data_IF_444240644235
#
_entry.id   IF_444240644235
#
_cell.length_a   1.000
_cell.length_b   1.000
_cell.length_c   1.000
_cell.angle_alpha   90.00
_cell.angle_beta   90.00
_cell.angle_gamma   90.00
#
_symmetry.space_group_name_H-M   'P 1'
#
loop_
_entity.id
_entity.type
_entity.pdbx_description
1 polymer ?
#
# COMPACT_ATOMS: atom_id res chain seq x y z
N UNK A 1 19.98 28.17 34.98
CA UNK A 1 18.74 27.84 34.89
C UNK A 1 18.45 26.49 34.03
N UNK A 2 18.22 25.21 34.49
CA UNK A 2 18.34 24.16 33.45
C UNK A 2 17.13 23.90 32.61
N UNK A 3 17.08 24.15 32.10
CA UNK A 3 15.64 24.20 30.85
C UNK A 3 15.73 22.98 30.38
N UNK A 4 14.82 21.95 31.15
CA UNK A 4 14.36 20.62 30.99
C UNK A 4 13.41 20.88 30.52
N UNK A 5 14.06 20.50 29.18
CA UNK A 5 12.75 20.59 28.33
C UNK A 5 11.72 19.26 28.05
N UNK A 6 10.66 19.52 28.36
CA UNK A 6 9.91 18.01 28.26
C UNK A 6 10.23 17.10 26.99
N UNK A 7 10.55 16.20 27.58
CA UNK A 7 11.48 14.52 26.49
C UNK A 7 10.31 14.29 25.96
N UNK A 8 9.05 15.74 25.34
CA UNK A 8 8.31 15.88 24.07
C UNK A 8 8.74 15.77 22.83
N UNK A 9 8.60 15.17 21.83
CA UNK A 9 8.67 14.80 20.32
C UNK A 9 8.08 15.90 19.70
N UNK A 10 7.50 16.40 19.15
CA UNK A 10 6.50 17.33 18.61
C UNK A 10 7.06 17.17 17.08
N UNK A 11 6.07 17.17 15.75
CA UNK A 11 6.56 17.64 15.30
C UNK A 11 6.51 16.33 13.84
N UNK A 12 7.33 16.26 12.96
CA UNK A 12 7.18 15.13 11.48
C UNK A 12 8.89 15.37 11.78
N UNK A 13 8.95 13.86 12.14
CA UNK A 13 10.57 13.46 12.35
C UNK A 13 10.50 12.48 11.15
N UNK A 14 12.13 12.56 10.00
CA UNK A 14 12.46 11.86 8.90
C UNK A 14 12.97 10.64 9.64
N UNK A 15 12.35 9.66 8.97
CA UNK A 15 12.39 8.16 9.08
C UNK A 15 13.13 7.33 8.13
N UNK A 16 13.54 6.12 7.86
CA UNK A 16 13.65 5.22 7.07
C UNK A 16 13.55 4.03 8.06
N UNK A 17 12.85 2.91 7.10
CA UNK A 17 12.17 1.58 7.15
C UNK A 17 13.32 0.61 7.29
N UNK A 18 13.56 -0.19 8.40
CA UNK A 18 14.48 -0.92 8.60
C UNK A 18 14.11 -2.41 8.47
N UNK A 19 13.11 -2.59 9.11
CA UNK A 19 11.94 -3.90 8.60
C UNK A 19 10.59 -3.65 8.31
N UNK A 20 9.92 -4.21 8.09
CA UNK A 20 8.22 -4.73 8.01
C UNK A 20 8.02 -6.16 8.52
N UNK A 21 6.84 -5.90 9.53
CA UNK A 21 6.36 -7.18 9.65
C UNK A 21 4.76 -7.09 9.72
N UNK A 22 4.58 -8.00 8.22
CA UNK A 22 3.35 -8.00 8.01
C UNK A 22 2.21 -8.36 8.93
N UNK A 23 2.36 -9.27 9.58
CA UNK A 23 1.43 -9.83 10.82
C UNK A 23 0.95 -9.17 11.74
N UNK A 24 1.83 -8.33 12.47
CA UNK A 24 1.51 -7.06 13.39
C UNK A 24 1.16 -5.90 12.14
N UNK A 25 1.68 -5.55 11.16
CA UNK A 25 1.66 -4.03 10.30
C UNK A 25 2.62 -3.02 10.82
N UNK A 26 3.33 -3.32 11.27
CA UNK A 26 4.24 -2.48 12.22
C UNK A 26 5.43 -2.44 11.57
N UNK A 27 6.23 -1.45 11.07
CA UNK A 27 7.62 -1.24 10.88
C UNK A 27 8.43 -0.84 11.71
N UNK A 28 9.66 -1.64 11.60
CA UNK A 28 10.89 -0.55 13.07
C UNK A 28 11.54 0.45 11.65
N UNK A 29 11.88 1.62 12.31
CA UNK A 29 12.50 2.23 12.07
C UNK A 29 13.48 2.87 12.35
N UNK A 30 14.14 3.51 11.90
CA UNK A 30 15.66 4.41 12.04
C UNK A 30 15.28 5.93 12.25
N UNK A 31 15.15 6.68 12.82
CA UNK A 31 14.87 8.46 13.17
C UNK A 31 16.16 8.95 13.37
N UNK A 32 16.72 9.51 12.63
CA UNK A 32 17.95 10.50 13.12
C UNK A 32 18.00 11.65 14.06
N UNK A 33 18.62 11.16 15.47
CA UNK A 33 18.67 12.36 16.21
C UNK A 33 17.70 11.65 17.39
N UNK A 34 16.94 10.27 17.49
CA UNK A 34 15.68 9.94 18.50
C UNK A 34 16.74 8.70 18.40
N UNK A 35 16.85 7.55 16.95
CA UNK A 35 17.35 6.17 17.68
C UNK A 35 19.34 6.30 17.24
N UNK A 36 19.83 7.36 17.33
CA UNK A 36 21.18 7.60 16.86
C UNK A 36 22.22 6.94 17.89
N UNK A 37 22.65 5.53 17.95
CA UNK A 37 23.41 5.00 18.47
C UNK A 37 22.44 3.82 19.58
N UNK A 38 21.73 3.46 19.00
CA UNK A 38 21.09 1.88 19.32
C UNK A 38 21.02 0.88 18.51
N UNK A 39 21.00 -0.35 18.72
CA UNK A 39 21.33 -1.57 18.28
C UNK A 39 19.51 -1.23 18.01
N UNK A 40 18.90 -1.64 16.61
CA UNK A 40 17.73 -1.48 16.34
C UNK A 40 17.01 -0.09 16.70
N UNK A 41 15.51 0.03 15.37
CA UNK A 41 15.17 1.43 15.26
C UNK A 41 13.90 1.14 16.39
N UNK A 42 12.59 2.01 16.00
CA UNK A 42 11.38 1.70 16.76
C UNK A 42 10.62 1.57 16.00
N UNK A 43 9.80 0.56 16.89
CA UNK A 43 8.52 0.10 16.26
C UNK A 43 7.67 0.95 16.25
N UNK A 44 7.04 1.52 15.07
CA UNK A 44 6.16 2.38 14.70
C UNK A 44 5.15 1.83 13.68
N UNK A 45 3.77 2.29 14.20
CA UNK A 45 2.03 1.91 13.67
C UNK A 45 2.24 2.72 12.42
N UNK A 46 1.37 1.79 11.64
CA UNK A 46 0.99 3.15 10.35
C UNK A 46 -0.03 3.36 10.26
N UNK A 47 -0.47 4.99 9.89
CA UNK A 47 -1.53 5.51 10.15
C UNK A 47 -2.53 5.26 8.85
N UNK A 48 -3.59 5.00 9.10
CA UNK A 48 -4.23 4.62 7.32
C UNK A 48 -4.83 5.91 7.25
N UNK A 49 -5.43 6.37 6.08
CA UNK A 49 -6.29 7.33 5.85
C UNK A 49 -7.81 7.13 5.86
N UNK A 50 -8.40 8.52 6.26
CA UNK A 50 -10.14 7.79 6.43
C UNK A 50 -10.70 7.71 4.83
N UNK A 51 -11.47 6.56 5.24
CA UNK A 51 -11.66 6.14 4.26
C UNK A 51 -11.20 4.20 4.58
N UNK A 52 -9.84 4.32 4.30
CA UNK A 52 -9.71 3.02 4.81
C UNK A 52 -9.29 2.24 6.13
N UNK A 53 -9.28 1.27 6.37
CA UNK A 53 -9.63 0.26 8.08
C UNK A 53 -8.33 -0.39 7.98
N UNK A 54 -7.50 -0.87 9.12
CA UNK A 54 -7.18 -2.35 9.52
C UNK A 54 -7.76 -2.92 9.75
N UNK A 55 -8.62 -3.60 8.86
CA UNK A 55 -9.15 -4.69 9.03
C UNK A 55 -9.62 -5.99 8.01
N UNK A 56 -9.26 -7.10 8.34
CA UNK A 56 -9.58 -8.03 6.95
C UNK A 56 -10.79 -7.82 6.41
N UNK A 57 -10.11 -8.05 5.02
CA UNK A 57 -10.88 -7.97 3.71
C UNK A 57 -11.40 -6.50 3.41
N UNK A 58 -10.77 -5.28 4.17
CA UNK A 58 -11.34 -4.18 3.88
C UNK A 58 -10.26 -3.22 4.02
N UNK A 59 -8.50 -3.53 3.74
CA UNK A 59 -7.78 -2.89 4.36
C UNK A 59 -7.03 -2.65 2.85
N UNK A 60 -6.61 -1.20 2.38
CA UNK A 60 -5.25 -1.46 1.40
C UNK A 60 -3.95 -1.78 2.18
N UNK A 61 -3.22 -3.06 1.31
CA UNK A 61 -2.07 -3.20 1.22
C UNK A 61 -1.32 -2.61 0.73
N UNK A 62 -0.17 -2.28 1.31
CA UNK A 62 1.07 -1.75 0.23
C UNK A 62 2.02 -1.75 0.13
N UNK A 63 3.41 -2.24 -0.78
CA UNK A 63 4.49 -2.74 -0.57
C UNK A 63 5.59 -2.08 0.28
N UNK A 64 5.74 -2.54 1.28
CA UNK A 64 7.19 -1.52 2.26
C UNK A 64 8.17 -2.82 2.05
N UNK A 65 9.06 -2.27 1.90
CA UNK A 65 10.79 -2.29 2.45
C UNK A 65 11.44 -1.84 2.95
N UNK A 66 12.54 -2.08 3.32
CA UNK A 66 13.84 -1.99 3.52
C UNK A 66 14.73 -1.09 2.86
N UNK A 67 14.50 0.54 3.80
CA UNK A 67 15.16 1.45 2.83
C UNK A 67 14.35 2.51 2.57
N UNK A 68 12.62 2.33 2.70
CA UNK A 68 11.93 3.25 2.30
C UNK A 68 11.80 4.07 3.18
N UNK A 69 11.61 5.20 2.74
CA UNK A 69 12.00 6.83 3.80
C UNK A 69 10.03 7.45 4.17
N UNK A 70 9.97 7.78 5.13
CA UNK A 70 8.71 8.05 6.12
C UNK A 70 9.05 8.77 6.73
N UNK A 71 7.55 9.55 6.98
CA UNK A 71 7.30 10.87 8.20
C UNK A 71 6.84 10.30 9.14
N UNK A 72 7.50 10.22 10.46
CA UNK A 72 7.25 9.48 11.73
C UNK A 72 6.57 11.05 12.46
N UNK A 73 5.22 10.65 12.95
CA UNK A 73 4.65 11.55 14.29
C UNK A 73 4.87 10.70 15.92
N UNK A 74 4.86 11.24 16.75
CA UNK A 74 4.87 10.40 18.18
C UNK A 74 3.83 10.97 18.70
N UNK A 75 3.04 10.06 19.06
CA UNK A 75 1.65 9.96 19.83
C UNK A 75 1.51 10.92 21.51
N UNK A 76 1.26 12.15 20.91
CA UNK A 76 1.50 13.23 22.25
C UNK A 76 2.67 13.68 22.54
N UNK A 77 3.54 13.49 21.40
CA UNK A 77 4.90 13.26 21.79
C UNK A 77 6.15 12.50 22.40
N UNK A 78 5.19 11.07 23.05
CA UNK A 78 5.77 10.72 23.56
C UNK A 78 6.57 9.02 22.33
N UNK A 79 8.13 9.61 23.10
CA UNK A 79 8.92 8.63 22.17
C UNK A 79 8.89 7.22 22.22
N UNK A 80 7.81 6.29 22.81
CA UNK A 80 7.41 4.81 22.82
C UNK A 80 6.34 4.71 22.05
N UNK A 81 5.94 5.56 21.45
CA UNK A 81 4.71 5.59 20.37
C UNK A 81 5.32 6.37 19.30
N UNK A 82 5.54 5.81 18.51
CA UNK A 82 6.05 6.30 17.35
C UNK A 82 4.58 5.68 15.95
N UNK A 83 4.63 6.94 14.79
CA UNK A 83 3.12 6.73 13.96
C UNK A 83 4.19 7.23 12.62
N UNK A 84 3.68 5.92 11.61
CA UNK A 84 4.11 6.60 10.36
C UNK A 84 2.90 7.16 9.68
N UNK A 85 3.39 8.87 9.72
CA UNK A 85 1.90 9.58 8.95
C UNK A 85 2.01 9.60 8.02
N UNK A 86 2.47 8.98 6.61
CA UNK A 86 2.89 9.61 5.60
C UNK A 86 4.54 9.29 4.96
N UNK A 87 4.56 9.26 3.57
CA UNK A 87 5.84 8.79 2.93
C UNK A 87 6.39 9.58 2.39
N UNK A 88 7.77 9.74 2.35
CA UNK A 88 8.59 10.61 2.03
C UNK A 88 8.89 10.37 0.88
N UNK A 89 9.35 11.85 -0.11
CA UNK A 89 9.80 11.68 -1.63
C UNK A 89 10.75 11.05 -1.82
N UNK A 90 10.41 9.90 -2.74
CA UNK A 90 12.20 9.18 -2.99
C UNK A 90 12.73 9.99 -3.86
N UNK A 91 14.37 9.96 -4.09
CA UNK A 91 14.92 10.78 -4.31
C UNK A 91 14.70 10.27 -6.24
N UNK A 92 14.12 9.12 -6.68
CA UNK A 92 13.80 8.76 -8.20
C UNK A 92 13.03 7.78 -8.34
N UNK A 93 12.72 7.63 -9.59
CA UNK A 93 11.75 6.46 -9.59
C UNK A 93 10.16 7.44 -9.88
N UNK A 94 9.90 8.61 -9.61
CA UNK A 94 8.71 9.28 -10.07
C UNK A 94 8.92 9.29 -11.12
N UNK A 95 7.05 9.19 -11.71
CA UNK A 95 6.11 9.32 -13.02
C UNK A 95 5.73 10.51 -12.70
N UNK A 96 5.43 12.02 -13.22
CA UNK A 96 4.16 12.71 -13.12
C UNK A 96 3.25 12.64 -14.20
N UNK A 97 3.13 11.66 -15.23
CA UNK A 97 2.27 11.01 -15.96
C UNK A 97 1.15 9.56 -15.53
N UNK A 98 1.85 9.00 -14.57
CA UNK A 98 1.10 8.00 -14.33
C UNK A 98 0.68 7.85 -12.98
N UNK A 99 -0.12 7.45 -12.11
CA UNK A 99 -0.30 6.87 -11.56
C UNK A 99 -0.38 5.15 -11.34
N UNK A 100 0.38 4.93 -10.47
CA UNK A 100 0.69 3.14 -10.35
C UNK A 100 0.66 2.53 -8.98
N UNK A 101 0.39 1.07 -9.08
CA UNK A 101 -0.46 0.29 -7.66
C UNK A 101 0.16 -0.93 -8.35
N UNK A 102 1.56 -0.95 -7.60
CA UNK A 102 2.37 -2.21 -7.09
C UNK A 102 2.00 -2.82 -6.44
N UNK A 103 1.71 -4.26 -6.40
CA UNK A 103 1.89 -5.50 -4.92
C UNK A 103 1.96 -6.59 -6.30
N UNK A 104 2.08 -7.80 -4.97
CA UNK A 104 2.30 -9.05 -5.70
C UNK A 104 0.71 -9.11 -6.17
N UNK A 105 -0.14 -9.29 -5.25
CA UNK A 105 -1.39 -9.37 -5.51
C UNK A 105 -2.59 -8.59 -5.37
N UNK A 106 -2.98 -7.91 -6.16
CA UNK A 106 -4.03 -7.17 -5.94
C UNK A 106 -5.98 -7.70 -6.05
N UNK A 107 -6.51 -7.41 -5.31
CA UNK A 107 -8.30 -7.39 -5.13
C UNK A 107 -8.86 -6.37 -5.06
N UNK A 108 -9.83 -5.98 -5.87
CA UNK A 108 -10.82 -5.20 -5.89
C UNK A 108 -12.11 -5.95 -5.68
N UNK A 109 -12.89 -5.53 -4.86
CA UNK A 109 -13.93 -5.90 -4.26
C UNK A 109 -15.22 -4.93 -4.07
N UNK A 110 -16.34 -5.15 -4.80
CA UNK A 110 -17.86 -4.57 -4.57
C UNK A 110 -18.54 -4.99 -4.15
N UNK A 111 -19.81 -4.80 -3.13
CA UNK A 111 -21.40 -5.65 -3.12
C UNK A 111 -22.73 -5.29 -3.97
N UNK A 112 -21.68 -4.37 -4.69
CA UNK A 112 -22.44 -3.89 -5.86
C UNK A 112 -22.23 -3.45 -7.24
N UNK A 113 -21.82 -2.48 -7.13
CA UNK A 113 -21.36 -1.70 -9.04
C UNK A 113 -19.99 -1.72 -9.09
N UNK A 114 -19.33 -1.77 -10.04
CA UNK A 114 -17.97 -1.33 -10.57
C UNK A 114 -17.68 -0.89 -10.99
N UNK A 115 -17.42 0.00 -12.07
CA UNK A 115 -16.87 0.72 -13.39
C UNK A 115 -15.79 0.92 -12.82
N UNK A 116 -14.90 1.00 -14.31
CA UNK A 116 -14.06 1.01 -15.02
C UNK A 116 -14.21 2.03 -15.98
N UNK A 117 -13.53 3.02 -16.54
CA UNK A 117 -13.54 4.25 -17.18
C UNK A 117 -12.47 4.98 -17.80
N UNK A 118 -12.55 5.00 -19.51
CA UNK A 118 -11.25 5.45 -19.68
C UNK A 118 -11.67 6.62 -21.12
N UNK A 119 -11.16 7.63 -21.13
CA UNK A 119 -11.03 8.39 -22.17
C UNK A 119 -10.67 8.12 -23.50
N UNK A 120 -9.92 7.04 -23.17
CA UNK A 120 -9.01 6.53 -23.99
C UNK A 120 -9.12 5.26 -24.28
N UNK A 121 -7.94 4.50 -23.89
CA UNK A 121 -7.26 3.60 -24.15
C UNK A 121 -7.84 3.04 -22.61
N UNK A 122 -8.58 1.12 -22.66
CA UNK A 122 -8.04 0.21 -21.09
C UNK A 122 -7.50 -0.71 -21.96
N UNK A 123 -6.41 -0.89 -21.67
CA UNK A 123 -5.58 -2.01 -21.69
C UNK A 123 -5.71 -3.23 -20.96
N UNK A 124 -5.78 -4.20 -20.97
CA UNK A 124 -5.70 -5.20 -19.91
C UNK A 124 -5.05 -6.53 -20.37
N UNK A 125 -3.96 -7.11 -19.96
CA UNK A 125 -2.66 -7.78 -20.25
C UNK A 125 -2.51 -8.57 -18.94
N UNK A 126 -2.71 -10.10 -19.11
CA UNK A 126 -2.12 -11.18 -18.00
C UNK A 126 -1.12 -12.39 -19.07
N UNK A 127 -0.06 -12.68 -18.33
CA UNK A 127 0.91 -13.53 -18.38
C UNK A 127 -0.02 -15.04 -19.12
N UNK A 128 -0.92 -15.51 -18.56
CA UNK A 128 -1.20 -16.56 -18.14
C UNK A 128 -2.60 -16.72 -19.22
N UNK A 129 -3.66 -15.77 -17.99
CA UNK A 129 -5.06 -15.64 -18.63
C UNK A 129 -5.67 -15.00 -18.06
N UNK A 130 -6.83 -14.34 -19.07
CA UNK A 130 -7.77 -13.45 -18.90
C UNK A 130 -8.82 -14.02 -18.11
N UNK A 131 -10.08 -13.97 -17.48
CA UNK A 131 -11.35 -14.42 -17.78
C UNK A 131 -12.32 -14.01 -16.87
N UNK A 132 -13.21 -13.60 -17.82
CA UNK A 132 -14.94 -13.00 -17.48
C UNK A 132 -15.60 -14.20 -17.38
N UNK A 133 -16.12 -13.62 -16.47
CA UNK A 133 -17.18 -14.63 -15.55
C UNK A 133 -18.59 -14.46 -15.05
N UNK A 134 -19.89 -14.66 -15.73
CA UNK A 134 -20.96 -14.53 -15.17
C UNK A 134 -21.95 -15.55 -14.96
N UNK A 135 -22.20 -15.97 -13.64
CA UNK A 135 -22.78 -17.24 -12.99
C UNK A 135 -21.94 -18.35 -13.73
N UNK A 136 -22.39 -19.01 -14.75
CA UNK A 136 -21.98 -20.03 -15.23
C UNK A 136 -21.67 -20.18 -16.73
N UNK A 137 -21.60 -18.67 -17.46
CA UNK A 137 -20.85 -18.14 -19.21
C UNK A 137 -19.68 -18.17 -18.18
N UNK A 138 -18.64 -17.98 -19.28
CA UNK A 138 -17.38 -17.59 -19.06
C UNK A 138 -16.70 -17.37 -20.30
N UNK A 139 -15.63 -16.50 -20.91
CA UNK A 139 -15.11 -16.24 -21.89
C UNK A 139 -13.38 -16.48 -21.04
N UNK A 140 -12.59 -17.13 -21.64
CA UNK A 140 -10.96 -17.05 -21.32
C UNK A 140 -10.21 -17.16 -22.39
N UNK A 141 -9.41 -16.33 -22.47
CA UNK A 141 -8.42 -16.08 -23.43
C UNK A 141 -6.67 -16.89 -22.65
N UNK A 142 -6.41 -17.13 -23.25
CA UNK A 142 -4.83 -17.71 -22.97
C UNK A 142 -3.86 -17.23 -24.08
N UNK A 143 -2.41 -17.86 -23.91
CA UNK A 143 -1.95 -17.69 -25.37
C UNK A 143 -1.91 -17.40 -26.36
N UNK A 144 -2.63 -18.82 -26.69
CA UNK A 144 -3.37 -19.69 -27.62
C UNK A 144 -4.18 -19.76 -28.00
N UNK A 145 -5.45 -19.40 -26.93
CA UNK A 145 -6.48 -19.91 -27.62
C UNK A 145 -7.68 -19.08 -26.85
N UNK A 146 -8.89 -18.85 -27.37
CA UNK A 146 -10.02 -17.93 -26.92
C UNK A 146 -11.24 -19.22 -27.07
N UNK A 147 -11.51 -19.26 -25.35
CA UNK A 147 -12.65 -20.19 -25.09
C UNK A 147 -14.06 -19.64 -24.89
N UNK A 148 -15.08 -19.84 -25.50
CA UNK A 148 -16.54 -19.13 -24.94
C UNK A 148 -17.13 -20.55 -24.19
N UNK A 149 -17.75 -20.51 -23.13
CA UNK A 149 -18.76 -21.61 -22.30
C UNK A 149 -19.93 -20.63 -22.35
N UNK A 150 -21.23 -20.74 -22.51
CA UNK A 150 -22.66 -20.87 -22.11
C UNK A 150 -23.49 -21.50 -22.80
N UNK A 151 -24.76 -21.09 -21.94
CA UNK A 151 -25.91 -22.11 -22.43
C UNK A 151 -26.24 -21.69 -24.34
N UNK A 152 -25.90 -20.21 -24.64
CA UNK A 152 -26.21 -20.11 -25.84
C UNK A 152 -25.03 -19.01 -26.67
N UNK A 153 -24.80 -19.00 -27.39
CA UNK A 153 -24.18 -17.83 -28.11
C UNK A 153 -24.01 -17.18 -29.40
N UNK A 154 -24.44 -16.51 -29.18
CA UNK A 154 -24.90 -15.60 -30.48
C UNK A 154 -24.13 -15.04 -31.19
N UNK A 155 -23.92 -15.02 -32.26
CA UNK A 155 -22.88 -14.73 -33.66
C UNK A 155 -23.37 -14.07 -34.50
N UNK A 156 -23.65 -12.57 -34.64
CA UNK A 156 -23.91 -12.04 -35.55
C UNK A 156 -22.91 -11.11 -36.75
#
# INVERSE_FOLDING_TARGET
>A
MSNTGSGLLSGKWPAVVTSYDAESRTCEVSIPGVTDGAEGGLIAEIEYPIGDKSRHETMTEIEILPGDKAWVEFIQGDPRYPLITGWRNPTTGNSVGWRRWHHANMQLLTDAEMRLQSGGLVHVSAKDSITLQVGNSTITLTPGDITQLASMINLN
#
